data_IF_293676872775
#
_entry.id   IF_293676872775
#
_cell.length_a   1.000
_cell.length_b   1.000
_cell.length_c   1.000
_cell.angle_alpha   90.00
_cell.angle_beta   90.00
_cell.angle_gamma   90.00
#
_symmetry.space_group_name_H-M   'P 1'
#
loop_
_entity.id
_entity.type
_entity.pdbx_description
1 polymer ?
#
# COMPACT_ATOMS: atom_id res chain seq x y z
N UNK A 1 5.23 -8.57 23.66
CA UNK A 1 5.48 -7.19 23.33
C UNK A 1 6.82 -7.56 23.60
N UNK A 2 7.46 -7.55 22.22
CA UNK A 2 9.06 -7.98 22.25
C UNK A 2 10.43 -6.78 22.77
N UNK A 3 11.08 -7.54 23.74
CA UNK A 3 12.18 -6.55 24.33
C UNK A 3 13.14 -6.03 23.90
N UNK A 4 13.11 -5.22 24.31
CA UNK A 4 14.58 -4.24 23.35
C UNK A 4 15.83 -4.89 23.77
N UNK A 5 16.49 -4.66 22.64
CA UNK A 5 18.08 -5.58 23.02
C UNK A 5 18.95 -4.13 22.84
N UNK A 6 19.89 -4.19 23.28
CA UNK A 6 20.47 -2.90 22.73
C UNK A 6 21.91 -3.85 22.16
N UNK A 7 22.06 -3.73 20.78
CA UNK A 7 23.22 -3.65 19.77
C UNK A 7 24.11 -2.71 19.43
N UNK A 8 25.26 -2.77 19.89
CA UNK A 8 26.12 -1.72 19.79
C UNK A 8 25.82 -0.24 20.97
N UNK A 9 25.53 0.74 19.84
CA UNK A 9 25.23 1.92 20.52
C UNK A 9 24.15 2.29 20.17
N UNK A 10 23.27 0.83 19.41
CA UNK A 10 21.74 0.88 19.32
C UNK A 10 20.72 0.38 20.04
N UNK A 11 19.82 0.89 20.48
CA UNK A 11 18.39 -0.21 20.98
C UNK A 11 17.58 -0.54 19.57
N UNK A 12 17.75 -2.27 19.67
CA UNK A 12 16.93 -2.84 18.87
C UNK A 12 15.93 -3.33 19.29
N UNK A 13 14.72 -3.45 18.51
CA UNK A 13 13.30 -4.51 19.19
C UNK A 13 13.58 -5.49 18.45
N UNK A 14 14.12 -7.03 18.35
CA UNK A 14 14.09 -8.00 17.62
C UNK A 14 12.67 -8.51 17.51
N UNK A 15 12.19 -8.35 16.18
CA UNK A 15 10.85 -9.19 15.56
C UNK A 15 11.16 -10.76 15.96
N UNK A 16 10.67 -11.42 16.51
CA UNK A 16 10.83 -12.54 16.37
C UNK A 16 10.11 -13.31 15.05
N UNK A 17 10.61 -14.31 14.66
CA UNK A 17 10.94 -14.88 13.65
C UNK A 17 9.59 -15.09 13.46
N UNK A 18 8.14 -15.84 14.10
CA UNK A 18 7.11 -15.89 13.99
C UNK A 18 6.37 -15.01 13.73
N UNK A 19 6.33 -14.00 14.77
CA UNK A 19 5.68 -12.62 14.39
C UNK A 19 6.05 -12.09 12.83
N UNK A 20 7.36 -11.90 12.77
CA UNK A 20 7.49 -11.88 11.09
C UNK A 20 6.73 -12.39 10.20
N UNK A 21 7.22 -13.93 10.00
CA UNK A 21 6.24 -14.59 9.33
C UNK A 21 4.56 -14.89 9.32
N UNK A 22 3.96 -14.77 10.33
CA UNK A 22 2.56 -14.03 10.69
C UNK A 22 2.42 -13.17 10.14
N UNK A 23 3.79 -11.48 10.44
CA UNK A 23 2.82 -10.33 9.45
C UNK A 23 2.63 -10.91 8.18
N UNK A 24 3.58 -11.49 7.35
CA UNK A 24 3.95 -11.74 5.69
C UNK A 24 2.71 -12.50 5.72
N UNK A 25 2.29 -13.55 6.57
CA UNK A 25 0.74 -14.00 5.85
C UNK A 25 -0.18 -13.28 6.05
N UNK A 26 -0.31 -12.46 6.77
CA UNK A 26 -1.31 -11.31 7.20
C UNK A 26 -0.70 -10.39 5.36
N UNK A 27 0.04 -10.06 5.17
CA UNK A 27 0.31 -9.35 3.79
C UNK A 27 -0.71 -10.07 2.91
N UNK A 28 -0.61 -11.79 2.37
CA UNK A 28 -1.67 -11.89 1.59
C UNK A 28 -2.61 -11.41 1.49
N UNK A 29 -3.54 -10.54 2.23
CA UNK A 29 -4.27 -9.79 1.84
C UNK A 29 -4.26 -8.05 1.08
N UNK A 30 -2.86 -8.18 0.99
CA UNK A 30 -2.71 -6.12 0.80
C UNK A 30 -2.25 -6.45 -0.67
N UNK A 31 -2.55 -5.23 -0.95
CA UNK A 31 -2.05 -4.24 -2.64
C UNK A 31 -1.17 -3.42 -2.34
N UNK A 32 -0.33 -3.49 -3.53
CA UNK A 32 0.37 -1.94 -3.46
C UNK A 32 -0.39 -0.98 -4.70
N UNK A 33 -0.20 0.12 -4.10
CA UNK A 33 -0.77 0.69 -5.45
C UNK A 33 -0.09 2.22 -5.51
N UNK A 34 0.04 2.63 -6.67
CA UNK A 34 0.71 3.83 -7.07
C UNK A 34 -0.18 5.28 -7.24
N UNK A 35 0.34 6.33 -7.08
CA UNK A 35 -0.96 7.29 -7.65
C UNK A 35 -0.07 8.01 -8.72
N UNK A 36 -0.43 8.39 -9.82
CA UNK A 36 -0.06 9.68 -10.99
C UNK A 36 -1.14 10.41 -10.62
N UNK A 37 -0.85 11.80 -10.43
CA UNK A 37 -1.33 13.14 -10.47
C UNK A 37 -0.84 13.47 -11.79
N UNK A 38 -1.45 14.22 -12.29
CA UNK A 38 -0.55 15.27 -13.44
C UNK A 38 -0.20 16.38 -13.13
N UNK A 39 0.77 16.94 -13.62
CA UNK A 39 2.17 17.86 -13.23
C UNK A 39 1.30 18.83 -12.66
N UNK A 40 1.92 19.34 -11.84
CA UNK A 40 0.92 20.87 -11.65
C UNK A 40 -0.33 20.23 -10.32
N UNK A 41 -0.98 19.56 -10.37
CA UNK A 41 -1.61 18.47 -9.84
C UNK A 41 -1.54 19.10 -7.96
N UNK A 42 -2.35 19.29 -7.27
CA UNK A 42 -2.79 19.24 -5.54
C UNK A 42 -1.92 17.57 -5.12
N UNK A 43 -1.23 17.90 -4.04
CA UNK A 43 -0.74 16.42 -3.28
C UNK A 43 -2.66 15.82 -2.87
N UNK A 44 -2.51 14.72 -3.38
CA UNK A 44 -3.49 14.45 -2.77
C UNK A 44 -3.33 13.92 -1.06
N UNK A 45 -4.12 14.46 -0.42
CA UNK A 45 -4.04 13.31 1.60
C UNK A 45 -4.46 12.26 1.84
N UNK A 46 -3.97 11.59 2.60
CA UNK A 46 -4.31 10.39 2.34
C UNK A 46 -5.97 10.08 2.68
N UNK A 47 -6.61 11.06 3.45
CA UNK A 47 -8.12 11.11 3.67
C UNK A 47 -9.33 11.51 2.56
N UNK A 48 -8.44 11.87 1.78
CA UNK A 48 -8.91 12.42 0.55
C UNK A 48 -9.39 11.17 -0.30
N UNK A 49 -8.15 11.04 -1.00
CA UNK A 49 -7.84 9.58 -1.10
C UNK A 49 -8.74 8.57 -0.45
N UNK A 50 -8.90 7.97 0.40
CA UNK A 50 -9.72 7.29 0.78
C UNK A 50 -11.00 7.86 0.86
N UNK A 51 -11.51 8.86 0.51
CA UNK A 51 -12.81 9.45 0.40
C UNK A 51 -13.36 8.93 -1.02
N UNK A 52 -12.65 9.15 -1.66
CA UNK A 52 -13.06 8.77 -3.07
C UNK A 52 -12.85 7.82 -3.84
N UNK A 53 -11.83 6.94 -3.06
CA UNK A 53 -11.83 4.89 -3.10
C UNK A 53 -13.16 4.57 -2.73
N UNK A 54 -13.31 5.03 -1.83
CA UNK A 54 -14.87 4.54 -0.98
C UNK A 54 -16.09 4.69 -2.04
N UNK A 55 -15.86 5.96 -2.69
CA UNK A 55 -16.73 6.13 -3.54
C UNK A 55 -16.88 5.32 -4.70
N UNK A 56 -15.39 4.98 -5.42
CA UNK A 56 -15.34 3.84 -6.36
C UNK A 56 -15.79 2.76 -5.48
N UNK A 57 -15.13 2.02 -4.67
CA UNK A 57 -15.25 0.47 -3.94
C UNK A 57 -16.64 0.36 -3.17
N UNK A 58 -17.36 0.84 -3.43
CA UNK A 58 -19.05 0.74 -2.67
C UNK A 58 -19.62 -0.28 -2.31
N UNK A 59 -19.30 -1.90 -3.23
CA UNK A 59 -19.23 -3.10 -2.67
C UNK A 59 -18.17 -3.54 -2.27
N UNK A 60 -16.95 -2.83 -1.72
CA UNK A 60 -15.68 -3.87 -1.82
C UNK A 60 -16.24 -3.74 0.43
N UNK A 61 -15.95 -4.92 1.28
CA UNK A 61 -15.75 -4.71 2.38
C UNK A 61 -14.86 -4.00 3.00
N UNK A 62 -14.41 -4.20 4.62
CA UNK A 62 -13.41 -3.30 5.27
C UNK A 62 -12.05 -3.19 4.66
N UNK A 63 -11.61 -2.49 4.90
CA UNK A 63 -10.42 -2.24 3.52
C UNK A 63 -9.40 -1.18 4.81
N UNK A 64 -8.21 -0.96 4.44
CA UNK A 64 -7.14 -0.24 5.15
C UNK A 64 -6.04 0.80 3.97
N UNK A 65 -5.99 1.63 4.44
CA UNK A 65 -5.25 2.37 3.68
C UNK A 65 -3.81 3.36 4.51
N UNK A 66 -2.21 2.82 3.76
CA UNK A 66 -1.06 3.32 4.35
C UNK A 66 -0.31 4.15 3.08
N UNK A 67 -0.15 5.24 3.63
CA UNK A 67 0.99 6.13 2.64
C UNK A 67 2.12 5.19 3.35
N UNK A 68 3.07 4.43 2.05
CA UNK A 68 4.46 4.21 1.93
C UNK A 68 5.41 5.46 1.60
N UNK A 69 4.60 6.49 1.07
CA UNK A 69 5.41 7.62 0.52
C UNK A 69 5.75 7.76 -0.97
N UNK A 70 6.42 8.84 -1.68
CA UNK A 70 6.42 8.79 -2.90
C UNK A 70 5.45 8.44 -3.90
N UNK A 71 4.36 8.88 -3.47
CA UNK A 71 3.10 8.58 -4.15
C UNK A 71 2.58 7.30 -4.14
N UNK A 72 3.06 6.39 -3.22
CA UNK A 72 3.32 4.53 -3.05
C UNK A 72 1.83 4.58 -1.88
N UNK A 73 1.07 3.63 -1.86
CA UNK A 73 -0.06 3.49 -0.87
C UNK A 73 0.57 1.78 -0.77
N UNK A 74 -0.15 1.15 0.47
CA UNK A 74 -0.58 -0.05 0.47
C UNK A 74 -1.92 -0.22 0.73
N UNK A 75 -2.86 -1.01 0.48
CA UNK A 75 -3.90 -0.75 0.46
C UNK A 75 -4.20 -2.27 1.42
N UNK A 76 -4.84 -2.89 2.45
CA UNK A 76 -5.14 -3.73 3.31
C UNK A 76 -6.56 -4.14 3.66
N UNK A 77 -6.71 -5.37 3.12
CA UNK A 77 -8.75 -6.01 2.51
C UNK A 77 -8.48 -6.98 3.58
N UNK A 78 -9.99 -7.07 4.11
CA UNK A 78 -10.65 -7.99 5.23
C UNK A 78 -10.75 -9.19 4.11
N UNK A 79 -10.94 -9.20 3.15
CA UNK A 79 -11.27 -10.47 1.84
C UNK A 79 -10.34 -10.61 0.76
N UNK A 80 -9.99 -11.67 0.60
CA UNK A 80 -9.64 -12.16 -0.86
C UNK A 80 -10.18 -11.76 -2.03
N UNK A 81 -11.28 -12.10 -1.76
CA UNK A 81 -12.82 -11.86 -3.09
C UNK A 81 -12.18 -10.66 -3.95
N UNK A 82 -12.14 -9.62 -2.42
CA UNK A 82 -12.19 -7.79 -2.74
C UNK A 82 -11.19 -7.55 -3.29
N UNK A 83 -10.39 -8.39 -2.87
CA UNK A 83 -8.65 -7.67 -3.41
C UNK A 83 -8.49 -8.48 -4.78
N UNK A 84 -9.02 -9.48 -5.05
CA UNK A 84 -9.02 -9.93 -6.28
C UNK A 84 -9.96 -9.12 -7.27
N UNK A 85 -11.04 -8.79 -6.71
CA UNK A 85 -11.97 -7.81 -7.41
C UNK A 85 -11.45 -6.35 -7.71
N UNK A 86 -10.57 -6.03 -7.14
CA UNK A 86 -9.59 -4.50 -7.20
C UNK A 86 -9.08 -4.80 -7.98
N UNK A 87 -7.39 -5.92 -7.37
CA UNK A 87 -6.82 -6.06 -8.79
C UNK A 87 -7.26 -6.28 -9.83
N UNK A 88 -8.47 -7.08 -10.14
CA UNK A 88 -8.44 -7.60 -11.25
C UNK A 88 -8.63 -5.72 -12.35
N UNK A 89 -9.46 -5.01 -11.92
CA UNK A 89 -9.47 -4.06 -12.49
C UNK A 89 -8.06 -3.30 -12.90
N UNK A 90 -7.22 -3.39 -12.15
CA UNK A 90 -5.61 -3.21 -12.20
C UNK A 90 -5.08 -1.59 -12.22
N UNK A 91 -6.26 -0.62 -12.92
CA UNK A 91 -5.93 0.70 -12.55
C UNK A 91 -7.25 1.78 -12.48
N UNK A 92 -7.33 2.71 -11.82
CA UNK A 92 -8.76 2.85 -10.80
C UNK A 92 -8.80 4.74 -11.29
N UNK A 93 -9.59 5.21 -11.61
CA UNK A 93 -9.69 6.60 -12.53
C UNK A 93 -9.87 7.64 -10.81
N UNK A 94 -8.84 8.65 -10.94
CA UNK A 94 -9.18 9.28 -9.38
C UNK A 94 -9.63 10.45 -9.61
N UNK A 95 -9.72 11.19 -11.20
CA UNK A 95 -10.33 12.75 -11.38
C UNK A 95 -10.29 13.75 -10.35
N UNK A 96 -8.50 14.47 -10.86
CA UNK A 96 -7.49 14.05 -11.55
C UNK A 96 -6.69 13.21 -11.12
N UNK A 97 -6.29 12.01 -11.89
CA UNK A 97 -5.02 11.42 -11.82
C UNK A 97 -5.08 9.70 -11.66
N UNK A 98 -4.49 8.52 -11.61
CA UNK A 98 -4.87 6.98 -11.62
C UNK A 98 -4.36 6.89 -10.68
N UNK A 99 -4.88 5.52 -9.95
CA UNK A 99 -4.40 4.86 -9.48
C UNK A 99 -3.75 3.28 -9.94
N UNK A 100 -2.91 2.78 -10.13
CA UNK A 100 -2.53 1.39 -10.37
C UNK A 100 -1.85 0.89 -9.36
N UNK A 101 -2.73 0.06 -9.25
CA UNK A 101 -2.67 -1.50 -8.36
C UNK A 101 -1.69 -2.52 -8.69
N UNK A 102 -1.19 -2.92 -7.68
CA UNK A 102 -0.12 -3.95 -7.67
C UNK A 102 0.13 -5.31 -7.10
N UNK A 103 0.39 -6.58 -6.89
CA UNK A 103 0.23 -7.49 -6.02
C UNK A 103 1.31 -6.93 -5.46
N UNK A 104 0.78 -7.33 -3.79
CA UNK A 104 2.00 -7.17 -2.48
C UNK A 104 3.42 -8.01 -3.15
N UNK A 105 4.19 -7.65 -2.69
CA UNK A 105 5.64 -8.02 -3.01
C UNK A 105 6.46 -8.17 -1.82
N UNK A 106 7.29 -8.91 -0.82
CA UNK A 106 7.85 -8.84 0.08
C UNK A 106 9.12 -7.55 -0.45
N UNK A 107 9.77 -7.09 0.94
CA UNK A 107 11.06 -6.15 0.62
C UNK A 107 10.63 -5.09 -0.56
N UNK A 108 9.34 -4.66 -0.50
CA UNK A 108 8.98 -3.83 -1.90
C UNK A 108 10.01 -2.67 -0.98
N UNK A 109 9.87 -1.85 -1.76
CA UNK A 109 10.93 -0.50 -1.71
C UNK A 109 10.70 0.82 -2.27
N UNK A 110 9.75 1.76 -2.38
CA UNK A 110 9.35 2.65 -3.44
C UNK A 110 10.63 3.35 -3.99
N UNK A 111 11.87 3.32 -3.43
CA UNK A 111 12.59 3.92 -4.09
C UNK A 111 13.65 2.82 -5.34
N UNK A 112 13.59 1.72 -5.29
CA UNK A 112 14.00 1.17 -6.51
C UNK A 112 12.79 0.53 -7.10
N UNK A 113 11.45 1.22 -7.19
CA UNK A 113 10.45 1.47 -8.08
C UNK A 113 11.00 2.29 -9.20
N UNK A 114 11.52 1.90 -10.34
CA UNK A 114 11.93 2.69 -11.56
C UNK A 114 10.67 3.42 -11.87
N UNK A 115 10.64 4.72 -12.16
CA UNK A 115 9.91 5.69 -12.96
C UNK A 115 10.33 5.24 -14.90
N UNK A 116 9.37 4.37 -14.88
CA UNK A 116 8.98 4.26 -15.99
C UNK A 116 7.96 5.15 -16.58
N UNK A 117 8.13 6.84 -16.88
CA UNK A 117 7.87 7.93 -18.15
C UNK A 117 9.08 8.27 -18.57
N UNK A 118 9.61 7.56 -19.46
CA UNK A 118 10.58 7.85 -20.16
C UNK A 118 9.45 8.06 -21.52
N UNK A 119 9.51 8.76 -21.95
CA UNK A 119 8.93 9.40 -23.24
C UNK A 119 9.70 10.01 -23.98
#
# INVERSE_FOLDING_TARGET
>A
LPKSCVKGEDVAIPIPEDEYLAGIDACKHNLHGRIILPKGATPLTVESLRAKLATLWKSIGRWGIMSLGKGFFEFTFTSLEDLRRVRSVGSWNLAPGLLKLFAWTSDFNPSFQQQTTAQ
#
